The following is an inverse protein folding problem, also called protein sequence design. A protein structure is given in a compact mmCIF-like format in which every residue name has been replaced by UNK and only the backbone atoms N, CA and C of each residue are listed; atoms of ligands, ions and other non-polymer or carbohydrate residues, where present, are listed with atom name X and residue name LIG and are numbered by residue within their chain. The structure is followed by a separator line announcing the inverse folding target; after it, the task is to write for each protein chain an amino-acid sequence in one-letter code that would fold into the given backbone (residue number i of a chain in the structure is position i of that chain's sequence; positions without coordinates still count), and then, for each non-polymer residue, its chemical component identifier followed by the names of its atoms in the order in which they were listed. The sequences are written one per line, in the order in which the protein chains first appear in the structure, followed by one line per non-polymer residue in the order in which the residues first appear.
data_IF_042930355221
#
_entry.id   IF_042930355221
#
_cell.length_a   1.000
_cell.length_b   1.000
_cell.length_c   1.000
_cell.angle_alpha   90.00
_cell.angle_beta   90.00
_cell.angle_gamma   90.00
#
_symmetry.space_group_name_H-M   'P 1'
#
loop_
_entity.id
_entity.type
_entity.pdbx_description
1 polymer ?
#
# COMPACT_ATOMS: atom_id res chain seq x y z
N UNK A 1 10.03 0.66 -20.42
CA UNK A 1 8.84 1.35 -18.85
C UNK A 1 9.29 1.09 -17.67
N UNK A 2 9.09 2.31 -16.82
CA UNK A 2 9.60 2.16 -15.71
C UNK A 2 8.58 1.13 -14.84
N UNK A 3 8.89 0.41 -14.01
CA UNK A 3 7.97 -0.54 -12.75
C UNK A 3 7.46 -0.01 -12.18
N UNK A 4 6.38 0.50 -12.42
CA UNK A 4 4.87 0.89 -11.38
C UNK A 4 5.09 0.09 -10.02
N UNK A 5 5.20 1.00 -9.06
CA UNK A 5 4.68 0.31 -7.84
C UNK A 5 3.63 0.81 -7.09
N UNK A 6 2.07 0.12 -7.25
CA UNK A 6 0.52 0.07 -6.60
C UNK A 6 1.42 -0.62 -4.90
N UNK A 7 0.95 0.83 -4.06
CA UNK A 7 0.25 0.48 -2.98
C UNK A 7 -1.53 1.14 -2.35
N UNK A 8 -1.39 -0.20 -1.93
CA UNK A 8 -3.06 0.25 -0.98
C UNK A 8 -2.62 0.74 0.26
N UNK A 9 -3.63 1.75 0.63
CA UNK A 9 -3.52 2.12 2.30
C UNK A 9 -4.65 2.45 2.74
N UNK A 10 -5.01 1.51 3.60
CA UNK A 10 -5.90 1.64 4.38
C UNK A 10 -6.25 1.53 6.41
N UNK A 11 -7.42 1.75 6.53
CA UNK A 11 -7.42 1.44 8.29
C UNK A 11 -8.80 1.09 8.45
N UNK A 12 -9.17 -0.26 9.20
CA UNK A 12 -10.17 -1.31 8.89
C UNK A 12 -9.93 -1.29 10.25
N UNK A 13 -11.71 -1.81 10.94
CA UNK A 13 -11.94 -2.52 12.29
C UNK A 13 -11.97 -3.62 12.60
N UNK A 14 -11.67 -4.59 13.71
CA UNK A 14 -12.24 -5.45 14.28
C UNK A 14 -13.19 -6.02 13.53
N UNK A 15 -14.12 -5.57 12.78
CA UNK A 15 -15.90 -6.32 12.45
C UNK A 15 -15.49 -5.68 10.76
N UNK A 16 -14.53 -5.40 10.37
CA UNK A 16 -14.46 -4.86 8.85
C UNK A 16 -14.80 -4.01 8.40
N UNK A 17 -15.14 -2.87 9.34
CA UNK A 17 -15.66 -1.60 8.88
C UNK A 17 -14.30 -0.56 8.23
N UNK A 18 -14.28 0.17 7.26
CA UNK A 18 -13.85 0.83 6.80
C UNK A 18 -14.33 2.29 6.72
N UNK A 19 -15.98 2.68 7.21
CA UNK A 19 -16.42 3.59 6.90
C UNK A 19 -18.15 4.02 7.04
N UNK A 20 -18.52 5.21 7.71
CA UNK A 20 -20.08 5.24 7.45
C UNK A 20 -19.96 6.79 7.36
N UNK A 21 -21.22 7.01 6.28
CA UNK A 21 -21.45 7.79 5.75
C UNK A 21 -20.31 9.03 5.26
N UNK A 22 -20.06 8.42 4.11
CA UNK A 22 -18.80 9.26 3.75
C UNK A 22 -17.59 9.92 4.79
N UNK A 23 -17.53 9.59 6.28
CA UNK A 23 -16.53 9.46 6.78
C UNK A 23 -16.26 8.05 7.77
N UNK A 24 -14.70 8.68 8.37
CA UNK A 24 -14.53 7.06 9.00
C UNK A 24 -15.32 7.23 10.30
N UNK A 25 -15.33 5.81 11.00
CA UNK A 25 -16.34 5.92 12.31
C UNK A 25 -15.34 6.12 13.85
N UNK A 26 -14.09 6.21 13.53
CA UNK A 26 -13.19 6.72 14.82
C UNK A 26 -12.25 8.10 14.39
N UNK A 27 -12.00 8.74 15.25
CA UNK A 27 -10.57 9.46 15.10
C UNK A 27 -9.64 9.11 15.80
N UNK A 28 -8.60 8.77 14.97
CA UNK A 28 -7.09 8.11 14.52
C UNK A 28 -6.00 9.17 14.18
N UNK A 29 -6.76 10.76 14.36
CA UNK A 29 -6.02 12.09 13.87
C UNK A 29 -4.19 11.36 13.77
N UNK A 30 -3.65 10.95 14.78
CA UNK A 30 -1.98 10.93 15.01
C UNK A 30 -1.89 9.16 14.69
N UNK A 31 -2.54 8.48 15.20
CA UNK A 31 -2.37 7.34 14.58
C UNK A 31 -2.35 6.81 12.94
N UNK A 32 -3.07 7.13 12.47
CA UNK A 32 -3.05 6.76 11.30
C UNK A 32 -3.47 7.87 9.78
N UNK A 33 -3.62 9.49 9.98
CA UNK A 33 -3.62 10.24 9.11
C UNK A 33 -2.02 10.39 9.33
N UNK A 34 -1.05 10.49 10.49
CA UNK A 34 0.14 10.78 10.49
C UNK A 34 0.80 9.90 9.43
N UNK A 35 0.40 8.73 9.67
CA UNK A 35 1.49 7.52 8.71
C UNK A 35 1.07 8.13 7.11
N UNK A 36 -0.13 7.86 6.83
CA UNK A 36 -0.90 8.12 5.86
C UNK A 36 -0.35 9.32 4.95
N UNK A 37 -0.05 10.34 5.87
CA UNK A 37 0.75 11.69 5.07
C UNK A 37 1.93 11.62 5.54
N UNK A 38 2.64 10.83 5.71
CA UNK A 38 4.45 10.34 5.56
C UNK A 38 4.47 9.55 4.55
N UNK A 39 3.36 8.57 4.80
CA UNK A 39 3.97 7.47 3.58
C UNK A 39 3.99 7.44 2.30
N UNK A 40 2.83 8.99 1.91
CA UNK A 40 2.01 9.46 0.47
C UNK A 40 2.41 10.73 0.68
N UNK A 41 3.75 11.12 0.90
CA UNK A 41 4.38 12.61 0.41
C UNK A 41 5.80 12.24 -0.15
N UNK A 42 6.46 10.78 0.68
CA UNK A 42 7.63 10.65 0.36
C UNK A 42 8.06 10.37 -1.44
N UNK A 43 8.92 11.42 -1.97
CA UNK A 43 8.60 10.78 -3.62
C UNK A 43 9.08 9.78 -3.72
N UNK A 44 9.68 9.43 -5.04
CA UNK A 44 10.46 8.09 -5.62
C UNK A 44 11.28 8.42 -5.54
N UNK A 45 12.43 7.07 -5.90
CA UNK A 45 13.91 7.15 -6.24
C UNK A 45 14.07 8.33 -6.87
N UNK A 46 13.50 8.50 -7.84
CA UNK A 46 13.94 9.82 -8.96
C UNK A 46 13.66 11.12 -8.51
N UNK A 47 12.79 11.38 -7.50
CA UNK A 47 12.27 12.41 -6.67
C UNK A 47 11.02 13.09 -7.37
N UNK A 48 10.14 12.39 -7.62
CA UNK A 48 9.07 12.44 -8.81
C UNK A 48 8.23 12.14 -7.40
N UNK A 49 7.32 12.92 -7.40
CA UNK A 49 6.30 13.02 -5.66
C UNK A 49 5.11 11.86 -6.55
N UNK A 50 3.81 11.26 -5.27
CA UNK A 50 3.79 9.95 -5.12
C UNK A 50 2.34 10.41 -6.50
N UNK A 51 1.74 9.20 -6.60
CA UNK A 51 0.31 9.41 -7.21
C UNK A 51 -0.36 8.64 -6.44
N UNK A 52 -1.85 9.68 -6.30
CA UNK A 52 -2.39 9.60 -5.06
C UNK A 52 -4.07 8.84 -6.20
N UNK A 53 -4.49 8.15 -5.70
CA UNK A 53 -5.94 7.62 -6.76
C UNK A 53 -6.76 6.72 -6.09
N UNK A 54 -8.16 7.67 -6.07
CA UNK A 54 -9.42 7.61 -5.13
C UNK A 54 -10.25 7.36 -6.18
N UNK A 55 -11.58 7.12 -5.38
CA UNK A 55 -12.91 7.05 -5.93
C UNK A 55 -13.80 8.39 -5.98
N UNK A 56 -14.38 8.71 -6.46
CA UNK A 56 -15.44 9.89 -6.40
C UNK A 56 -16.04 10.34 -4.83
N UNK A 57 -16.75 9.12 -4.26
CA UNK A 57 -16.96 9.41 -2.47
C UNK A 57 -15.44 9.20 -1.60
N UNK A 58 -14.54 8.74 -1.86
CA UNK A 58 -13.12 9.83 -0.86
C UNK A 58 -13.21 10.59 -1.43
N UNK A 59 -12.94 11.38 -2.21
CA UNK A 59 -12.41 12.36 -2.90
C UNK A 59 -13.54 13.39 -2.52
N UNK A 60 -15.09 13.12 -2.30
CA UNK A 60 -15.98 14.01 -1.24
C UNK A 60 -15.50 14.14 0.09
N UNK A 61 -15.31 12.79 0.72
CA UNK A 61 -14.73 12.63 2.09
C UNK A 61 -13.66 13.87 2.25
N UNK A 62 -13.17 13.73 1.59
CA UNK A 62 -11.63 14.97 1.26
C UNK A 62 -12.47 16.65 0.89
N UNK A 63 -13.38 16.61 0.73
CA UNK A 63 -13.52 18.02 0.26
C UNK A 63 -13.40 18.23 -0.82
N UNK A 64 -13.02 17.52 -1.93
CA UNK A 64 -12.63 17.50 -3.65
C UNK A 64 -11.39 18.78 -3.56
N UNK A 65 -10.71 18.32 -2.52
CA UNK A 65 -9.22 19.06 -2.40
C UNK A 65 -7.96 18.28 -3.25
N UNK A 66 -7.11 18.38 -3.95
CA UNK A 66 -6.05 17.64 -4.37
C UNK A 66 -4.89 17.83 -2.89
N UNK A 67 -4.46 16.78 -2.72
CA UNK A 67 -3.38 17.01 -1.54
C UNK A 67 -2.53 17.61 -2.06
N UNK A 68 -1.89 18.21 -1.31
CA UNK A 68 -0.35 19.13 -2.00
C UNK A 68 0.84 17.76 -1.65
N UNK A 69 1.90 18.35 -2.73
CA UNK A 69 2.67 17.83 -2.98
C UNK A 69 2.57 16.25 -3.14
N UNK A 70 1.41 15.49 -4.33
CA UNK A 70 1.25 14.63 -4.83
C UNK A 70 0.36 15.28 -6.05
N UNK A 71 0.69 13.68 -7.03
CA UNK A 71 -0.66 13.82 -8.28
C UNK A 71 -1.68 13.19 -7.61
N UNK A 72 -2.60 13.94 -7.41
CA UNK A 72 -3.79 13.76 -7.73
C UNK A 72 -4.88 12.95 -8.28
N UNK A 73 -5.43 11.98 -8.71
CA UNK A 73 -6.18 11.21 -9.74
C UNK A 73 -7.58 10.65 -8.65
N UNK A 74 -8.96 10.90 -9.47
CA UNK A 74 -10.34 10.44 -9.23
C UNK A 74 -10.38 9.61 -10.40
N UNK A 75 -10.97 8.15 -9.99
CA UNK A 75 -11.89 7.45 -10.73
C UNK A 75 -13.37 8.11 -10.55
N UNK A 76 -14.30 8.77 -11.21
CA UNK A 76 -15.47 8.78 -11.33
C UNK A 76 -16.66 8.46 -12.51
N UNK A 77 -17.69 7.68 -12.36
CA UNK A 77 -18.84 7.57 -13.01
C UNK A 77 -18.96 8.85 -13.66
N UNK A 78 -19.00 10.55 -12.85
CA UNK A 78 -19.65 11.75 -12.98
C UNK A 78 -18.23 12.44 -13.44
N UNK A 79 -18.13 12.64 -14.70
CA UNK A 79 -16.52 13.90 -15.00
C UNK A 79 -17.53 15.09 -15.11
N UNK A 80 -18.45 15.36 -15.03
CA UNK A 80 -18.88 16.69 -15.28
C UNK A 80 -19.79 17.24 -14.29
N UNK A 81 -19.65 17.08 -12.78
CA UNK A 81 -19.70 17.19 -11.16
C UNK A 81 -19.33 18.60 -11.32
N UNK A 82 -19.90 19.46 -10.80
CA UNK A 82 -19.28 20.98 -10.44
C UNK A 82 -17.86 20.92 -9.56
N UNK A 83 -17.81 20.01 -8.27
CA UNK A 83 -17.15 20.76 -7.38
C UNK A 83 -15.85 19.66 -8.01
N UNK A 84 -16.31 18.77 -9.01
CA UNK A 84 -15.39 18.14 -9.73
C UNK A 84 -14.18 18.84 -11.14
N UNK A 85 -15.09 19.92 -11.40
CA UNK A 85 -14.25 20.94 -12.11
C UNK A 85 -13.43 22.13 -10.63
N UNK A 86 -13.77 22.38 -9.95
CA UNK A 86 -13.25 22.92 -9.14
C UNK A 86 -11.74 22.19 -8.42
N UNK A 87 -12.07 20.83 -8.50
CA UNK A 87 -10.70 19.63 -8.47
C UNK A 87 -9.23 19.38 -9.31
N UNK A 88 -10.44 19.66 -11.10
CA UNK A 88 -9.44 19.79 -12.22
C UNK A 88 -8.88 20.94 -12.07
N UNK A 89 -9.17 22.44 -11.74
CA UNK A 89 -8.31 23.55 -12.13
C UNK A 89 -7.59 23.62 -10.52
N UNK A 90 -7.47 23.19 -9.87
CA UNK A 90 -6.65 23.19 -8.54
C UNK A 90 -5.43 21.54 -8.83
N UNK A 91 -5.42 21.36 -9.94
CA UNK A 91 -4.35 20.62 -10.75
C UNK A 91 -5.09 18.73 -10.58
N UNK A 92 -5.93 18.67 -9.78
CA UNK A 92 -6.18 17.14 -9.89
C UNK A 92 -6.80 16.22 -11.41
N UNK A 93 -6.86 15.32 -11.13
CA UNK A 93 -6.99 14.31 -12.70
C UNK A 93 -8.34 13.65 -12.88
N UNK A 94 -9.04 13.58 -13.38
CA UNK A 94 -10.27 12.97 -13.30
C UNK A 94 -10.35 11.61 -14.58
N UNK A 95 -10.68 10.16 -14.35
CA UNK A 95 -10.80 9.10 -15.07
C UNK A 95 -11.82 8.42 -15.16
N UNK A 96 -12.20 7.80 -16.19
CA UNK A 96 -14.13 6.67 -16.06
C UNK A 96 -13.80 6.01 -16.38
N UNK A 97 -12.56 5.26 -16.43
CA UNK A 97 -11.89 3.84 -16.80
C UNK A 97 -10.60 3.57 -16.39
N UNK A 98 -10.54 2.80 -16.21
CA UNK A 98 -9.49 1.84 -15.13
C UNK A 98 -8.34 1.91 -16.78
N UNK A 99 -8.20 1.69 -18.07
CA UNK A 99 -7.44 1.53 -19.00
C UNK A 99 -6.58 2.53 -19.54
N UNK A 100 -7.63 4.07 -19.53
CA UNK A 100 -7.04 5.17 -19.66
C UNK A 100 -6.70 5.59 -18.61
N UNK A 101 -6.95 5.11 -17.46
CA UNK A 101 -5.77 5.39 -16.72
C UNK A 101 -4.76 5.18 -16.43
N UNK A 102 -4.57 3.41 -16.28
CA UNK A 102 -3.06 2.80 -16.87
C UNK A 102 -2.57 3.24 -18.22
N UNK A 103 -2.93 3.75 -19.08
CA UNK A 103 -2.32 3.98 -20.14
C UNK A 103 -1.50 5.72 -19.66
N UNK A 104 -2.07 6.71 -19.24
CA UNK A 104 -1.79 7.48 -18.76
C UNK A 104 -0.60 7.20 -17.92
N UNK A 105 -0.99 6.47 -16.97
CA UNK A 105 -0.07 6.07 -15.79
C UNK A 105 1.85 5.98 -16.65
N UNK A 106 1.44 5.03 -17.42
CA UNK A 106 2.73 4.86 -18.39
C UNK A 106 3.67 5.68 -18.92
N UNK A 107 2.77 7.09 -19.24
CA UNK A 107 3.14 8.22 -20.02
C UNK A 107 3.99 9.09 -19.13
N UNK A 108 3.76 9.19 -17.55
CA UNK A 108 4.78 9.42 -16.45
C UNK A 108 5.81 8.90 -15.49
N UNK A 109 6.88 9.57 -15.30
CA UNK A 109 8.16 8.64 -14.61
C UNK A 109 7.91 8.50 -13.35
N UNK A 110 6.88 8.88 -12.93
CA UNK A 110 6.52 8.66 -11.74
C UNK A 110 5.97 7.34 -11.35
N UNK A 111 6.67 6.67 -10.14
CA UNK A 111 6.95 5.07 -10.06
C UNK A 111 6.08 4.87 -8.99
N UNK A 112 5.50 5.35 -8.00
CA UNK A 112 5.14 5.07 -6.55
C UNK A 112 3.45 5.54 -6.58
N UNK A 113 2.68 4.40 -6.49
CA UNK A 113 1.58 5.13 -6.69
C UNK A 113 0.60 4.18 -5.78
N UNK A 114 -0.20 5.12 -4.77
CA UNK A 114 -1.14 4.80 -3.95
C UNK A 114 -2.79 4.56 -4.35
N UNK A 115 -3.24 3.65 -4.21
CA UNK A 115 -4.42 3.36 -3.74
C UNK A 115 -4.98 3.51 -3.00
N UNK A 116 -6.05 5.13 -2.45
CA UNK A 116 -5.93 4.93 -1.06
C UNK A 116 -7.70 4.94 -1.10
N UNK A 117 -8.55 4.21 -1.46
CA UNK A 117 -9.75 3.84 -1.25
C UNK A 117 -10.83 4.82 -2.23
N UNK A 118 -12.22 4.49 -1.97
CA UNK A 118 -12.72 3.32 -1.46
C UNK A 118 -12.73 1.82 -1.56
N UNK A 119 -13.69 1.51 -1.05
CA UNK A 119 -14.00 0.03 -1.41
C UNK A 119 -13.90 -0.88 -2.86
N UNK A 120 -14.32 -0.01 -4.21
CA UNK A 120 -14.42 -0.02 -5.18
C UNK A 120 -12.94 0.12 -6.02
N UNK A 121 -12.32 0.75 -5.24
CA UNK A 121 -10.82 1.11 -5.95
C UNK A 121 -9.91 0.18 -5.45
N UNK A 122 -10.14 -0.41 -4.32
CA UNK A 122 -8.96 -1.52 -3.91
C UNK A 122 -9.73 -2.97 -4.64
N UNK A 123 -10.68 -2.95 -4.73
CA UNK A 123 -11.32 -4.09 -5.95
C UNK A 123 -10.74 -3.89 -7.43
N UNK A 124 -11.01 -2.96 -7.80
CA UNK A 124 -10.24 -2.29 -9.15
C UNK A 124 -8.71 -2.79 -9.21
N UNK A 125 -8.21 -2.08 -8.28
CA UNK A 125 -6.43 -2.48 -8.20
C UNK A 125 -5.41 -3.51 -7.76
N UNK A 126 -6.55 -4.00 -7.06
CA UNK A 126 -5.94 -5.22 -6.21
C UNK A 126 -5.15 -6.37 -6.95
N UNK A 127 -5.22 -6.50 -8.37
CA UNK A 127 -4.39 -7.14 -9.15
C UNK A 127 -3.00 -6.27 -8.92
N UNK A 128 -2.74 -5.13 -9.15
CA UNK A 128 -1.62 -4.46 -9.82
C UNK A 128 -0.88 -4.20 -8.38
N UNK A 129 -1.88 -4.05 -7.30
CA UNK A 129 -1.26 -4.05 -5.81
C UNK A 129 0.00 -5.06 -5.20
N UNK A 130 0.93 -4.77 -4.77
CA UNK A 130 2.13 -5.25 -4.77
C UNK A 130 2.60 -5.05 -3.23
N UNK A 131 2.18 -3.84 -2.76
CA UNK A 131 1.97 -3.49 -1.24
C UNK A 131 1.12 -3.39 -0.32
N UNK A 132 0.59 -3.52 1.14
CA UNK A 132 -0.11 -3.00 1.24
C UNK A 132 -0.10 -2.82 3.17
N UNK A 133 -0.07 -1.07 3.12
CA UNK A 133 0.14 -0.84 4.35
C UNK A 133 -1.67 -0.32 5.15
N UNK A 134 -1.63 -1.17 6.55
CA UNK A 134 -3.12 -1.67 6.75
C UNK A 134 -3.03 -0.94 8.35
N UNK A 135 -3.74 -0.11 8.32
CA UNK A 135 -3.92 0.00 9.77
C UNK A 135 -5.48 -0.90 10.46
N UNK A 136 -5.00 -1.49 11.42
CA UNK A 136 -5.83 -2.27 12.29
C UNK A 136 -5.89 -1.77 13.47
N UNK A 137 -7.55 -1.11 13.37
CA UNK A 137 -8.08 -0.38 14.52
C UNK A 137 -8.72 -1.97 15.96
N UNK A 138 -8.33 -1.70 16.77
CA UNK A 138 -8.60 -2.59 18.07
C UNK A 138 -10.15 -1.97 18.66
N UNK A 139 -10.91 -1.92 17.68
CA UNK A 139 -12.84 -1.72 17.67
C UNK A 139 -13.48 -2.00 17.32
N UNK A 140 -14.48 -2.72 17.11
CA UNK A 140 -15.75 -2.92 17.08
C UNK A 140 -16.25 -1.42 16.95
N UNK A 141 -16.84 -0.99 15.71
CA UNK A 141 -17.91 0.43 15.58
C UNK A 141 -18.84 0.05 14.59
N UNK A 142 -19.66 0.46 14.64
CA UNK A 142 -20.66 0.64 13.67
C UNK A 142 -20.23 1.34 12.63
N UNK A 143 -20.56 1.12 11.01
CA UNK A 143 -20.66 1.07 9.57
C UNK A 143 -21.14 0.29 8.78
N UNK A 144 -21.19 1.19 7.82
CA UNK A 144 -21.69 1.08 6.78
C UNK A 144 -21.30 0.25 5.15
N UNK A 145 -19.89 1.07 5.64
CA UNK A 145 -18.96 0.28 4.49
C UNK A 145 -18.02 -0.62 5.15
N UNK A 146 -17.89 -1.65 4.23
CA UNK A 146 -17.04 -3.07 4.96
C UNK A 146 -16.11 -3.52 4.04
N UNK A 147 -15.05 -3.24 4.28
CA UNK A 147 -13.95 -3.86 3.51
C UNK A 147 -14.27 -4.90 2.74
N UNK A 148 -13.72 -4.88 1.53
CA UNK A 148 -14.41 -6.11 0.12
C UNK A 148 -13.69 -7.84 0.54
N UNK A 149 -15.26 -8.16 1.31
CA UNK A 149 -14.97 -9.89 1.85
C UNK A 149 -14.57 -10.71 0.77
N UNK A 150 -14.11 -10.18 -0.78
CA UNK A 150 -13.34 -10.85 -1.97
C UNK A 150 -12.15 -10.85 -1.85
N UNK A 151 -11.48 -9.60 -1.50
CA UNK A 151 -10.13 -8.92 -1.18
C UNK A 151 -9.48 -9.71 0.31
N UNK A 152 -8.40 -10.78 -0.34
CA UNK A 152 -7.58 -11.03 1.10
C UNK A 152 -5.75 -11.10 0.80
N UNK A 153 -5.36 -11.48 2.01
CA UNK A 153 -3.85 -10.97 2.19
C UNK A 153 -3.55 -12.87 2.20
N UNK A 154 -3.86 -13.22 1.95
CA UNK A 154 -3.19 -15.25 2.13
C UNK A 154 -2.22 -15.06 0.96
N UNK A 155 -2.05 -13.94 -0.04
CA UNK A 155 -1.26 -13.79 -1.50
C UNK A 155 -0.37 -12.84 -1.00
N UNK A 156 0.00 -12.35 0.60
CA UNK A 156 0.95 -11.26 1.23
C UNK A 156 1.67 -12.15 1.87
N UNK A 157 3.05 -11.83 2.45
CA UNK A 157 3.90 -11.96 3.05
C UNK A 157 4.23 -10.33 4.26
N UNK A 158 3.53 -11.09 5.48
CA UNK A 158 3.46 -9.65 6.19
C UNK A 158 5.07 -9.59 6.64
N UNK A 159 5.50 -8.29 6.84
CA UNK A 159 6.94 -7.81 6.41
C UNK A 159 7.26 -6.91 7.62
N UNK A 160 6.28 -6.53 7.99
CA UNK A 160 6.27 -5.47 9.61
C UNK A 160 5.03 -5.66 9.98
N UNK A 161 5.16 -5.28 11.47
CA UNK A 161 4.05 -5.16 12.28
C UNK A 161 4.30 -4.49 13.71
N UNK A 162 3.48 -2.99 13.86
CA UNK A 162 3.89 -2.55 15.05
C UNK A 162 2.69 -2.00 15.92
N UNK A 163 2.39 -2.66 16.87
CA UNK A 163 1.28 -1.87 18.10
C UNK A 163 1.58 -0.65 18.89
N UNK A 164 0.63 0.03 18.02
CA UNK A 164 0.93 1.52 18.21
C UNK A 164 -0.16 1.72 19.44
N UNK A 165 0.57 1.64 20.51
CA UNK A 165 -0.07 2.17 21.75
C UNK A 165 -0.14 3.70 22.23
N UNK A 166 -0.93 4.73 21.19
CA UNK A 166 -1.13 5.94 21.89
C UNK A 166 -1.88 6.25 22.99
N UNK A 167 -2.06 6.95 23.81
CA UNK A 167 -2.57 7.16 24.94
C UNK A 167 -4.02 7.61 24.54
N UNK A 168 -4.43 6.73 24.83
CA UNK A 168 -6.50 7.06 24.70
C UNK A 168 -6.84 8.59 24.95
N UNK A 169 -6.75 9.15 23.95
CA UNK A 169 -7.47 10.78 23.79
C UNK A 169 -8.69 10.83 22.75
N UNK A 170 -9.13 12.29 23.09
CA UNK A 170 -9.78 12.54 21.80
C UNK A 170 -9.44 12.51 20.80
N UNK A 171 -8.16 12.36 20.42
CA UNK A 171 -8.02 12.39 18.98
C UNK A 171 -7.17 11.26 18.36
N UNK A 172 -7.61 9.97 19.51
CA UNK A 172 -6.80 8.26 19.60
C UNK A 172 -8.01 7.73 20.33
N UNK A 173 -8.78 7.46 19.77
CA UNK A 173 -9.99 6.78 20.51
C UNK A 173 -9.76 5.27 20.49
N UNK A 174 -8.93 4.89 19.80
CA UNK A 174 -8.73 3.01 19.86
C UNK A 174 -7.33 2.90 19.85
N UNK A 175 -6.98 1.79 20.40
CA UNK A 175 -5.49 1.22 20.20
C UNK A 175 -5.11 0.64 18.35
N UNK A 176 -4.15 0.63 17.86
CA UNK A 176 -3.85 0.20 16.27
C UNK A 176 -2.88 -0.40 16.20
N UNK A 177 -3.03 -1.42 15.39
CA UNK A 177 -1.57 -1.87 14.79
C UNK A 177 -1.46 -1.74 13.75
N UNK A 178 -0.25 -1.02 12.91
CA UNK A 178 0.33 -0.72 11.50
C UNK A 178 1.17 -1.73 11.31
N UNK A 179 0.54 -2.65 9.91
CA UNK A 179 1.00 -3.80 9.40
C UNK A 179 1.42 -3.29 8.06
N UNK A 180 2.51 -4.03 7.32
CA UNK A 180 3.02 -3.91 5.93
C UNK A 180 3.29 -5.05 5.85
N UNK A 181 2.55 -5.34 4.46
CA UNK A 181 2.41 -6.60 3.50
C UNK A 181 2.90 -6.46 2.13
N UNK A 182 3.67 -7.65 1.47
CA UNK A 182 4.51 -7.26 0.12
C UNK A 182 3.86 -8.82 -0.03
N UNK A 183 3.30 -8.20 -1.13
CA UNK A 183 3.07 -10.15 -2.37
C UNK A 183 4.01 -10.44 -2.54
N UNK A 184 3.96 -11.79 -2.09
CA UNK A 184 5.38 -12.84 -3.32
C UNK A 184 5.20 -12.91 -4.66
N UNK A 185 5.44 -12.59 -5.54
CA UNK A 185 6.16 -12.18 -7.02
C UNK A 185 5.42 -11.23 -7.64
N UNK A 186 5.56 -9.89 -7.00
CA UNK A 186 5.81 -8.83 -8.10
C UNK A 186 7.27 -9.09 -8.55
N UNK A 187 7.69 -9.85 -9.10
CA UNK A 187 8.87 -10.03 -9.93
C UNK A 187 8.47 -10.75 -11.20
N UNK A 188 9.36 -10.55 -11.91
CA UNK A 188 8.66 -11.02 -13.29
C UNK A 188 9.25 -12.66 -13.54
N UNK A 189 7.93 -12.81 -14.71
CA UNK A 189 7.19 -14.51 -14.31
C UNK A 189 9.19 -15.52 -14.33
N UNK A 190 10.48 -14.93 -14.94
CA UNK A 190 11.85 -15.27 -14.87
C UNK A 190 12.40 -15.49 -13.40
N UNK A 191 12.59 -14.18 -12.70
CA UNK A 191 12.25 -14.47 -11.12
C UNK A 191 11.88 -15.29 -10.33
N UNK A 192 10.50 -15.24 -10.76
CA UNK A 192 9.95 -16.41 -9.86
C UNK A 192 10.02 -17.60 -10.02
N UNK A 193 10.78 -18.39 -11.22
CA UNK A 193 11.01 -19.51 -12.03
C UNK A 193 12.30 -19.80 -11.28
N UNK A 194 13.07 -18.51 -11.20
CA UNK A 194 14.13 -18.90 -10.30
C UNK A 194 14.53 -19.16 -8.40
N UNK A 195 13.12 -18.26 -8.05
CA UNK A 195 13.07 -18.19 -6.38
C UNK A 195 12.00 -20.08 -6.32
N UNK A 196 11.46 -20.35 -7.09
CA UNK A 196 10.70 -20.94 -7.00
C UNK A 196 10.97 -22.95 -7.18
N UNK A 197 12.61 -22.72 -7.14
CA UNK A 197 13.85 -23.57 -7.69
C UNK A 197 12.75 -24.71 -8.90
N UNK A 198 11.74 -23.97 -9.66
CA UNK A 198 11.39 -25.07 -11.05
C UNK A 198 12.76 -25.35 -11.70
N UNK A 199 12.49 -26.55 -11.85
CA UNK A 199 13.66 -26.68 -13.17
C UNK A 199 13.47 -26.48 -14.35
N UNK A 200 13.93 -25.31 -15.01
CA UNK A 200 13.72 -25.65 -16.04
C UNK A 200 13.98 -26.71 -16.85
N UNK A 201 13.24 -26.83 -18.16
CA UNK A 201 13.73 -28.23 -19.00
C UNK A 201 15.48 -27.75 -19.21
N UNK A 202 16.32 -28.26 -19.13
CA UNK A 202 18.08 -27.79 -19.86
C UNK A 202 17.93 -27.51 -20.81
N UNK A 203 19.42 -26.92 -20.78
CA UNK A 203 20.21 -26.23 -19.49
C UNK A 203 20.76 -25.04 -20.21
N UNK A 204 20.28 -23.52 -19.58
CA UNK A 204 21.12 -22.51 -19.60
C UNK A 204 22.17 -22.77 -18.88
N UNK A 205 23.63 -22.29 -19.49
CA UNK A 205 25.24 -22.65 -19.05
C UNK A 205 24.79 -22.18 -17.40
N UNK A 206 25.73 -22.77 -16.78
CA UNK A 206 25.83 -22.88 -15.04
C UNK A 206 26.56 -21.60 -14.90
N UNK A 207 27.18 -20.89 -15.60
CA UNK A 207 28.38 -19.38 -15.37
C UNK A 207 27.25 -18.50 -15.65
N UNK A 208 26.06 -18.42 -16.43
CA UNK A 208 25.62 -17.56 -16.35
C UNK A 208 24.45 -17.60 -15.40
N UNK A 209 24.05 -17.99 -14.36
CA UNK A 209 22.76 -18.43 -13.15
C UNK A 209 23.59 -18.24 -11.95
N UNK A 210 24.53 -18.23 -11.75
CA UNK A 210 25.64 -17.93 -10.50
C UNK A 210 24.85 -16.54 -10.21
N UNK A 211 25.58 -15.62 -11.81
CA UNK A 211 25.38 -13.94 -11.55
C UNK A 211 23.57 -13.72 -11.60
N UNK A 212 23.26 -14.16 -12.06
CA UNK A 212 21.54 -13.99 -12.51
C UNK A 212 20.62 -14.12 -11.36
N UNK A 213 21.58 -15.11 -9.88
CA UNK A 213 20.72 -15.14 -8.93
C UNK A 213 20.97 -14.40 -8.26
N UNK A 214 22.39 -13.77 -7.91
CA UNK A 214 23.10 -12.84 -7.24
C UNK A 214 22.31 -11.57 -7.45
N UNK A 215 21.97 -11.36 -8.44
CA UNK A 215 21.17 -9.92 -9.30
C UNK A 215 20.14 -9.85 -8.87
N UNK A 216 19.35 -10.43 -8.62
CA UNK A 216 17.67 -11.32 -8.16
C UNK A 216 17.87 -10.85 -6.53
N UNK A 217 18.72 -11.48 -6.46
CA UNK A 217 18.75 -11.38 -4.54
C UNK A 217 19.60 -10.14 -4.09
N UNK A 218 20.23 -9.18 -4.78
CA UNK A 218 20.50 -7.50 -4.66
C UNK A 218 19.51 -7.17 -4.82
N UNK A 219 18.51 -7.31 -5.60
CA UNK A 219 17.28 -6.57 -6.62
C UNK A 219 15.82 -6.17 -5.58
N UNK A 220 15.77 -7.98 -4.90
CA UNK A 220 14.85 -8.27 -3.35
C UNK A 220 15.32 -7.13 -1.85
N UNK A 221 16.45 -7.16 -2.04
CA UNK A 221 17.64 -6.55 -1.34
C UNK A 221 17.43 -4.87 -1.57
N UNK A 222 17.48 -4.12 -1.77
CA UNK A 222 17.24 -3.41 -2.70
C UNK A 222 15.81 -2.84 -2.25
N UNK A 223 14.56 -3.36 -3.27
CA UNK A 223 13.35 -3.04 -2.74
C UNK A 223 12.84 -2.90 -1.42
N UNK A 224 13.60 -4.10 -0.49
CA UNK A 224 13.33 -4.01 1.01
C UNK A 224 14.05 -2.87 1.71
N UNK A 225 14.99 -2.39 1.31
CA UNK A 225 15.56 -1.62 1.73
C UNK A 225 15.16 -0.19 1.27
N UNK A 226 14.22 -0.08 -0.09
CA UNK A 226 13.27 1.36 -0.03
C UNK A 226 12.46 1.67 0.58
N UNK A 227 11.68 0.49 1.05
CA UNK A 227 10.62 0.07 1.43
C UNK A 227 10.86 0.47 3.24
N UNK A 228 11.84 0.21 4.24
CA UNK A 228 12.35 0.29 4.93
C UNK A 228 13.09 2.08 5.18
N UNK A 229 13.39 2.66 4.01
CA UNK A 229 13.70 3.90 4.09
C UNK A 229 12.29 4.60 4.29
N UNK A 230 11.44 4.41 3.33
CA UNK A 230 9.93 4.99 3.33
C UNK A 230 9.43 5.24 4.86
N UNK A 231 9.52 3.77 5.67
CA UNK A 231 9.22 3.99 6.85
C UNK A 231 10.24 4.26 7.99
N UNK A 232 11.25 4.54 8.08
CA UNK A 232 11.96 5.15 8.78
C UNK A 232 11.21 6.29 9.59
N UNK A 233 10.68 7.35 8.54
CA UNK A 233 10.32 8.63 9.49
C UNK A 233 8.97 8.51 10.35
N UNK A 234 8.46 6.81 10.61
CA UNK A 234 7.45 6.53 10.99
C UNK A 234 7.87 6.07 12.66
N UNK A 235 9.42 5.97 12.75
CA UNK A 235 10.13 5.49 13.83
C UNK A 235 10.12 4.28 14.22
N UNK A 236 10.25 2.98 13.27
CA UNK A 236 9.84 1.95 12.89
C UNK A 236 11.60 1.33 13.30
N UNK A 237 11.86 0.50 14.25
CA UNK A 237 13.08 -0.22 14.26
C UNK A 237 13.03 -1.32 13.37
N UNK A 238 14.63 -2.06 13.54
CA UNK A 238 14.83 -3.03 12.73
C UNK A 238 13.69 -4.21 13.52
N UNK A 239 13.87 -3.98 14.69
CA UNK A 239 12.87 -5.04 15.48
C UNK A 239 11.53 -5.26 15.27
N UNK A 240 11.10 -4.27 14.72
CA UNK A 240 9.53 -4.08 14.15
C UNK A 240 9.43 -4.44 12.73
N UNK A 241 10.97 -4.97 12.34
CA UNK A 241 10.24 -5.89 10.68
C UNK A 241 10.45 -7.35 11.57
N UNK A 242 9.05 -7.71 10.93
CA UNK A 242 9.02 -9.13 11.05
C UNK A 242 10.15 -10.25 10.21
N UNK A 243 11.01 -10.76 10.44
CA UNK A 243 11.87 -11.15 10.29
C UNK A 243 10.96 -12.14 8.83
N UNK A 244 11.65 -11.40 7.67
CA UNK A 244 11.49 -12.47 6.27
C UNK A 244 12.60 -13.15 6.01
N UNK A 245 12.99 -13.71 7.32
CA UNK A 245 13.57 -15.00 7.05
C UNK A 245 12.49 -16.33 7.52
N UNK A 246 12.58 -17.24 7.27
CA UNK A 246 11.53 -18.42 7.68
C UNK A 246 12.35 -19.05 8.97
N UNK A 247 12.59 -18.14 9.86
CA UNK A 247 13.31 -19.01 11.30
C UNK A 247 11.55 -18.69 12.19
N UNK A 248 10.74 -19.58 12.24
CA UNK A 248 9.82 -19.57 13.41
C UNK A 248 11.37 -19.27 14.45
N UNK A 249 10.76 -18.25 15.46
CA UNK A 249 11.19 -18.03 17.06
C UNK A 249 10.38 -19.53 17.13
N UNK A 250 11.39 -20.35 17.40
CA UNK A 250 11.26 -21.64 18.82
C UNK A 250 11.39 -20.63 20.02
N UNK A 251 9.90 -20.81 20.57
CA UNK A 251 9.89 -20.47 21.77
C UNK A 251 10.96 -21.70 22.29
N UNK A 252 11.66 -21.02 22.46
CA UNK A 252 12.54 -21.69 23.87
C UNK A 252 11.71 -21.58 25.08
N UNK A 253 10.93 -22.93 25.38
CA UNK A 253 10.47 -23.16 26.43
C UNK A 253 11.89 -23.40 27.56
N UNK A 254 12.41 -22.48 28.43
CA UNK A 254 13.26 -22.65 29.07
C UNK A 254 12.59 -23.86 30.31
N UNK A 255 12.55 -24.91 30.49
CA UNK A 255 12.48 -25.96 31.33
C UNK A 255 13.51 -26.00 31.88
N UNK A 256 14.23 -25.59 32.92
CA UNK A 256 14.60 -26.25 34.08
C UNK A 256 14.29 -25.09 35.28
#
# INVERSE_FOLDING_TARGET
MNKKNYAAIYAVSENDVIGHENSLPWDLQKADLSNFMTLTKSPDRNGNPPVLICGGRTLESLGYKPLKNRLNIVMTTNPDKDELNEFKEAGGLAFTNKQDLLAYLDTIPNEEIFIIGGRDMWVMFWKEIGIVYKTEIRARVKGAILFPPTLSLESFTEILSKAKNWPVDEKNQFPSTFRVYKRPGHYTLEQRLVMEKITLPAPVSSDDMGGYLGDVHESIAEEERLILAKLQPLELTYDDLLQYKGVKKEETQSTT
#
